data_IF_395686193577
#
_entry.id   IF_395686193577
#
_cell.length_a   1.000
_cell.length_b   1.000
_cell.length_c   1.000
_cell.angle_alpha   90.00
_cell.angle_beta   90.00
_cell.angle_gamma   90.00
#
_symmetry.space_group_name_H-M   'P 1'
#
loop_
_entity.id
_entity.type
_entity.pdbx_description
1 polymer ?
#
# COMPACT_ATOMS: atom_id res chain seq x y z
N UNK A 1 3.42 -4.98 2.71
CA UNK A 1 2.54 -5.69 2.66
C UNK A 1 2.51 -7.22 3.12
N UNK A 2 3.45 -7.60 3.94
CA UNK A 2 3.71 -8.59 4.38
C UNK A 2 3.57 -8.65 6.64
N UNK A 3 3.49 -7.58 6.94
CA UNK A 3 2.82 -7.33 7.98
C UNK A 3 1.23 -8.50 8.22
N UNK A 4 1.34 -9.01 9.35
CA UNK A 4 0.31 -10.05 10.06
C UNK A 4 -0.72 -9.72 9.87
N UNK A 5 -1.61 -8.44 9.69
CA UNK A 5 -2.66 -7.54 9.63
C UNK A 5 -3.10 -7.87 8.15
N UNK A 6 -2.21 -7.56 7.34
CA UNK A 6 -2.45 -7.50 5.69
C UNK A 6 -2.30 -8.85 5.43
N UNK A 7 -0.91 -9.09 5.18
CA UNK A 7 -0.38 -10.70 4.40
C UNK A 7 -0.66 -10.69 2.73
N UNK A 8 -1.04 -9.56 2.45
CA UNK A 8 -1.10 -9.75 0.98
C UNK A 8 0.05 -9.89 -0.09
N UNK A 9 1.62 -9.87 0.43
CA UNK A 9 2.47 -10.87 -0.26
C UNK A 9 3.44 -10.70 0.86
N UNK A 10 4.10 -11.37 0.42
CA UNK A 10 5.37 -12.31 1.57
C UNK A 10 7.20 -12.95 0.98
N UNK A 11 7.94 -12.36 1.44
CA UNK A 11 8.98 -13.07 0.89
C UNK A 11 9.44 -14.70 0.89
N UNK A 12 10.24 -15.13 -0.57
CA UNK A 12 9.74 -16.38 -0.65
C UNK A 12 10.31 -17.51 0.66
N UNK A 13 9.88 -18.36 1.61
CA UNK A 13 10.16 -19.04 2.25
C UNK A 13 10.94 -20.36 1.96
N UNK A 14 12.50 -20.19 1.77
CA UNK A 14 12.74 -21.80 1.51
C UNK A 14 12.75 -22.61 2.64
N UNK A 15 12.81 -23.73 2.41
CA UNK A 15 12.99 -25.32 3.24
C UNK A 15 14.18 -25.21 3.94
N UNK A 16 14.30 -24.75 5.41
CA UNK A 16 15.49 -24.48 5.85
C UNK A 16 15.77 -23.09 6.73
N UNK A 17 15.23 -22.12 6.21
CA UNK A 17 15.09 -20.50 6.68
C UNK A 17 14.49 -21.27 8.05
N UNK A 18 15.21 -20.60 8.86
CA UNK A 18 14.78 -20.17 10.53
C UNK A 18 14.20 -18.99 10.17
N UNK A 19 13.24 -18.38 10.32
CA UNK A 19 12.51 -17.03 10.36
C UNK A 19 12.84 -16.39 11.96
N UNK A 20 12.80 -17.11 13.15
CA UNK A 20 13.14 -16.51 14.25
C UNK A 20 14.01 -18.00 15.03
N UNK A 21 15.04 -17.69 16.17
CA UNK A 21 16.01 -18.45 17.08
C UNK A 21 14.30 -19.37 18.03
N UNK A 22 13.45 -18.27 18.17
CA UNK A 22 12.33 -19.03 19.09
C UNK A 22 10.95 -18.77 18.55
N UNK A 23 10.75 -18.33 17.96
CA UNK A 23 9.26 -18.20 17.03
C UNK A 23 8.94 -19.37 15.81
N UNK A 24 8.78 -20.64 15.41
CA UNK A 24 8.71 -21.01 14.26
C UNK A 24 7.89 -20.57 13.66
N UNK A 25 6.67 -19.74 13.62
CA UNK A 25 5.85 -19.27 12.77
C UNK A 25 5.70 -17.94 12.46
N UNK A 26 7.41 -17.52 12.58
CA UNK A 26 7.61 -16.10 12.49
C UNK A 26 8.24 -15.91 11.06
N UNK A 27 7.51 -15.10 10.00
CA UNK A 27 7.96 -14.67 8.45
C UNK A 27 8.24 -13.52 8.63
N UNK A 28 9.72 -13.02 8.47
CA UNK A 28 9.64 -11.36 8.75
C UNK A 28 10.39 -10.96 6.87
N UNK A 29 10.31 -10.00 6.78
CA UNK A 29 10.41 -9.67 5.08
C UNK A 29 12.30 -8.89 5.57
N UNK A 30 12.87 -10.15 5.82
CA UNK A 30 14.52 -9.68 6.13
C UNK A 30 15.16 -8.67 5.06
N UNK A 31 15.17 -9.20 4.02
CA UNK A 31 15.62 -9.03 2.64
C UNK A 31 15.02 -7.30 2.19
N UNK A 32 13.85 -7.28 2.08
CA UNK A 32 13.40 -5.93 2.73
C UNK A 32 13.38 -4.97 3.34
N UNK A 33 14.13 -5.61 4.23
CA UNK A 33 14.52 -4.70 5.43
C UNK A 33 16.42 -4.09 5.74
N UNK A 34 16.79 -5.28 5.07
CA UNK A 34 18.24 -5.25 4.51
C UNK A 34 18.47 -4.07 3.42
N UNK A 35 17.60 -4.29 1.88
CA UNK A 35 17.31 -3.10 1.32
C UNK A 35 17.25 -1.96 1.83
N UNK A 36 16.18 -1.68 2.62
CA UNK A 36 15.59 -0.02 3.23
C UNK A 36 16.85 0.51 4.24
N UNK A 37 17.65 -0.46 4.78
CA UNK A 37 18.85 -0.19 5.32
C UNK A 37 20.18 0.50 4.34
N UNK A 38 20.38 -0.59 3.46
CA UNK A 38 21.31 -0.03 2.54
C UNK A 38 21.14 1.23 1.70
N UNK A 39 19.59 1.25 1.03
CA UNK A 39 18.89 2.59 0.70
C UNK A 39 19.45 3.85 1.18
N UNK A 40 19.31 3.73 2.64
CA UNK A 40 19.67 4.70 3.61
C UNK A 40 21.55 4.87 3.29
N UNK A 41 21.95 4.30 3.07
CA UNK A 41 24.00 4.45 3.33
C UNK A 41 24.03 5.19 1.57
N UNK A 42 23.61 4.62 0.68
CA UNK A 42 23.33 5.67 -0.74
C UNK A 42 22.85 7.22 -0.63
N UNK A 43 21.84 7.22 0.39
CA UNK A 43 21.75 8.73 0.20
C UNK A 43 22.15 9.40 1.39
N UNK A 44 23.33 9.09 2.00
CA UNK A 44 24.34 9.44 2.96
C UNK A 44 25.28 9.84 1.88
N UNK A 45 25.91 8.66 1.46
CA UNK A 45 26.95 9.03 -0.05
C UNK A 45 26.84 10.21 -1.02
N UNK A 46 25.41 10.49 -1.51
CA UNK A 46 24.89 11.22 -2.20
C UNK A 46 25.20 12.71 -1.88
N UNK A 47 24.71 12.96 -0.39
CA UNK A 47 25.24 13.93 0.50
C UNK A 47 26.65 14.74 0.54
N UNK A 48 27.95 13.62 0.46
CA UNK A 48 28.74 13.76 0.56
C UNK A 48 29.47 14.39 -0.95
N UNK A 49 29.06 13.23 -1.83
CA UNK A 49 28.49 13.90 -2.83
C UNK A 49 28.71 15.41 -3.45
N UNK A 50 27.34 15.64 -2.76
CA UNK A 50 27.19 17.60 -3.16
C UNK A 50 27.70 18.02 -2.48
N UNK A 51 28.46 17.76 -1.01
CA UNK A 51 29.60 18.35 -0.63
C UNK A 51 30.97 18.78 -1.39
N UNK A 52 31.52 17.85 -2.27
CA UNK A 52 32.38 17.77 -2.93
C UNK A 52 32.33 18.87 -4.27
N UNK A 53 31.41 19.35 -4.23
CA UNK A 53 31.01 20.34 -5.43
C UNK A 53 31.73 21.58 -5.49
N UNK A 54 31.61 22.38 -4.47
CA UNK A 54 32.01 23.80 -3.91
C UNK A 54 33.69 23.96 -3.78
N UNK A 55 34.57 23.26 -4.57
CA UNK A 55 36.00 23.56 -4.80
C UNK A 55 36.50 25.05 -4.47
N UNK A 56 37.24 24.94 -3.97
CA UNK A 56 38.72 26.47 -4.01
C UNK A 56 39.03 26.63 -5.45
N UNK A 57 38.26 27.49 -5.95
CA UNK A 57 39.47 28.46 -7.49
C UNK A 57 39.32 27.26 -8.13
N UNK A 58 40.58 26.99 -8.64
CA UNK A 58 41.01 26.08 -10.11
C UNK A 58 40.69 24.28 -9.46
N UNK A 59 40.61 24.13 -8.27
CA UNK A 59 40.76 22.88 -7.30
C UNK A 59 41.41 22.87 -6.12
N UNK A 60 40.87 21.77 -5.02
CA UNK A 60 41.16 21.53 -3.91
C UNK A 60 41.14 20.01 -4.32
N UNK A 61 41.89 19.20 -3.15
CA UNK A 61 41.91 17.70 -3.14
C UNK A 61 40.84 16.93 -1.99
N UNK A 62 40.06 17.69 -1.40
CA UNK A 62 39.41 17.25 -0.27
C UNK A 62 38.65 16.27 -1.06
N UNK A 63 37.75 16.51 -1.85
CA UNK A 63 36.94 15.62 -2.41
C UNK A 63 37.48 14.19 -3.06
N UNK A 64 38.91 14.11 -2.92
CA UNK A 64 39.22 12.69 -3.21
C UNK A 64 39.49 11.98 -2.31
N UNK A 65 39.96 11.95 -0.42
CA UNK A 65 39.73 10.66 0.29
C UNK A 65 38.06 10.48 0.39
N UNK A 66 37.33 11.92 0.49
CA UNK A 66 35.89 10.65 0.18
C UNK A 66 35.27 10.21 -0.70
N UNK A 67 35.74 10.28 -1.95
CA UNK A 67 35.34 9.54 -3.25
C UNK A 67 36.06 8.67 -2.95
N UNK A 68 37.00 7.91 -2.53
CA UNK A 68 37.73 6.86 -2.07
C UNK A 68 37.01 5.74 -1.11
N UNK A 69 35.95 6.06 -0.69
CA UNK A 69 34.84 5.48 -0.01
C UNK A 69 33.67 5.49 -0.71
N UNK A 70 33.31 6.18 -1.13
CA UNK A 70 31.92 6.94 -1.77
C UNK A 70 31.86 6.31 -2.90
N UNK A 71 32.49 6.28 -3.63
CA UNK A 71 32.61 5.67 -4.73
C UNK A 71 32.78 4.42 -5.01
N UNK A 72 33.37 3.46 -4.98
CA UNK A 72 33.28 1.69 -4.64
C UNK A 72 31.97 1.11 -3.92
N UNK A 73 32.01 1.89 -3.06
CA UNK A 73 31.04 1.72 -1.88
C UNK A 73 29.65 1.66 -2.24
N UNK A 74 29.54 2.84 -2.79
CA UNK A 74 27.74 2.84 -3.76
C UNK A 74 27.71 2.33 -5.07
N UNK A 75 28.65 1.62 -5.83
CA UNK A 75 28.32 0.83 -7.05
C UNK A 75 28.63 -0.32 -6.23
N UNK A 76 29.00 -0.76 -5.56
CA UNK A 76 28.96 -2.45 -5.07
C UNK A 76 27.55 -2.45 -3.78
N UNK A 77 27.42 -1.50 -3.06
CA UNK A 77 25.98 -1.42 -2.85
C UNK A 77 24.76 -1.40 -3.16
N UNK A 78 24.62 -0.55 -4.83
CA UNK A 78 23.82 -0.17 -5.55
C UNK A 78 23.39 -1.84 -6.40
N UNK A 79 24.96 -2.60 -6.64
CA UNK A 79 24.64 -3.60 -7.44
C UNK A 79 24.41 -4.78 -6.85
N UNK A 80 24.65 -4.87 -5.89
CA UNK A 80 23.83 -5.87 -4.73
C UNK A 80 22.52 -5.77 -4.39
N UNK A 81 22.30 -4.71 -4.08
CA UNK A 81 20.40 -4.16 -3.67
C UNK A 81 20.06 -4.37 -5.02
N UNK A 82 20.56 -4.67 -6.71
CA UNK A 82 19.90 -4.52 -7.76
C UNK A 82 19.47 -6.06 -7.58
N UNK A 83 20.68 -6.90 -7.74
CA UNK A 83 20.54 -8.36 -7.66
C UNK A 83 19.59 -9.40 -6.85
N UNK A 84 19.69 -8.53 -5.68
CA UNK A 84 18.77 -8.76 -4.31
C UNK A 84 17.23 -8.22 -4.34
N UNK A 85 16.92 -7.11 -5.15
CA UNK A 85 15.48 -6.63 -5.69
C UNK A 85 14.85 -7.89 -6.44
N UNK A 86 15.98 -7.84 -7.45
CA UNK A 86 15.58 -9.01 -9.19
C UNK A 86 14.98 -10.11 -8.26
N UNK A 87 15.93 -10.88 -7.33
CA UNK A 87 15.73 -12.50 -6.81
C UNK A 87 13.84 -12.25 -6.08
N UNK A 88 13.86 -10.75 -5.29
CA UNK A 88 13.01 -10.86 -4.25
C UNK A 88 11.86 -10.22 -5.04
N UNK A 89 11.66 -10.05 -6.30
CA UNK A 89 10.56 -9.81 -6.80
C UNK A 89 9.95 -10.97 -7.98
N UNK A 90 11.03 -11.56 -8.39
CA UNK A 90 10.62 -13.01 -9.39
C UNK A 90 10.58 -13.81 -8.50
N UNK A 91 10.06 -13.82 -6.89
CA UNK A 91 10.14 -14.77 -6.06
C UNK A 91 9.09 -14.33 -5.49
N UNK A 92 8.47 -13.24 -5.47
CA UNK A 92 7.59 -12.75 -4.33
C UNK A 92 6.46 -13.60 -4.21
N UNK A 93 5.99 -13.86 -3.27
CA UNK A 93 4.70 -14.96 -2.89
C UNK A 93 3.12 -13.46 -3.05
N UNK A 94 2.37 -14.10 -3.57
CA UNK A 94 0.97 -13.05 -3.59
C UNK A 94 0.74 -13.69 -3.21
N UNK A 95 -1.03 -12.79 -2.29
CA UNK A 95 -2.07 -14.04 -1.85
C UNK A 95 -3.38 -13.20 -2.47
N UNK A 96 -3.86 -13.77 -4.03
CA UNK A 96 -4.98 -12.74 -4.32
C UNK A 96 -6.13 -12.95 -3.22
N UNK A 97 -6.22 -14.04 -2.82
CA UNK A 97 -7.31 -14.39 -2.12
C UNK A 97 -7.23 -13.48 -0.75
N UNK A 98 -6.49 -12.87 -0.15
CA UNK A 98 -6.05 -12.23 1.04
C UNK A 98 -6.30 -10.85 0.73
N UNK A 99 -5.93 -10.27 -0.48
CA UNK A 99 -5.76 -8.95 -1.14
C UNK A 99 -7.46 -8.52 -1.67
N UNK A 100 -8.28 -9.66 -1.92
CA UNK A 100 -9.57 -9.36 -2.30
C UNK A 100 -10.58 -9.31 -0.80
N UNK A 101 -10.42 -10.38 0.33
CA UNK A 101 -10.48 -10.32 1.79
C UNK A 101 -10.49 -8.81 2.49
N UNK A 102 -9.05 -8.28 1.92
CA UNK A 102 -8.77 -7.52 3.07
C UNK A 102 -9.48 -5.43 1.64
N UNK A 103 -10.05 -6.01 0.75
CA UNK A 103 -10.49 -4.56 0.19
C UNK A 103 -11.98 -4.88 0.81
N UNK A 104 -12.38 -6.46 0.93
CA UNK A 104 -13.80 -6.36 1.58
C UNK A 104 -13.85 -6.26 3.03
N UNK A 105 -12.93 -6.27 3.54
CA UNK A 105 -13.02 -5.60 5.34
C UNK A 105 -13.42 -4.79 5.89
N UNK A 106 -13.77 -3.79 5.00
CA UNK A 106 -14.63 -2.86 5.50
C UNK A 106 -16.08 -2.83 5.33
N UNK A 107 -16.75 -3.77 4.73
CA UNK A 107 -17.88 -4.29 4.30
C UNK A 107 -18.21 -3.28 3.03
N UNK A 108 -17.73 -2.36 2.09
CA UNK A 108 -18.08 -2.33 0.95
C UNK A 108 -17.70 -0.37 1.12
N UNK A 109 -17.38 0.09 2.29
CA UNK A 109 -17.47 1.60 2.45
C UNK A 109 -16.37 2.24 1.77
N UNK A 110 -15.59 1.40 1.34
CA UNK A 110 -14.41 1.82 0.55
C UNK A 110 -15.27 2.41 -1.08
N UNK A 111 -16.69 1.66 -1.78
CA UNK A 111 -17.38 2.20 -2.41
C UNK A 111 -18.45 3.86 -2.23
N UNK A 112 -18.26 4.11 -1.11
CA UNK A 112 -19.51 5.23 -0.47
C UNK A 112 -19.40 6.24 -1.60
N UNK A 113 -18.24 6.84 -2.16
CA UNK A 113 -18.18 7.57 -3.02
C UNK A 113 -18.93 7.21 -4.54
N UNK A 114 -18.79 6.41 -4.94
CA UNK A 114 -19.78 5.63 -5.83
C UNK A 114 -21.57 6.04 -5.30
N UNK A 115 -21.56 4.93 -4.51
CA UNK A 115 -22.96 5.44 -3.99
C UNK A 115 -23.39 7.06 -4.01
N UNK A 116 -22.27 7.85 -3.58
CA UNK A 116 -22.37 9.47 -3.05
C UNK A 116 -22.47 9.89 -4.58
N UNK A 117 -21.84 9.56 -5.65
CA UNK A 117 -22.06 10.01 -7.01
C UNK A 117 -23.31 9.64 -7.93
N UNK A 118 -23.86 8.31 -7.93
CA UNK A 118 -24.97 7.79 -8.22
C UNK A 118 -26.19 8.55 -7.79
N UNK A 119 -26.46 8.84 -6.41
CA UNK A 119 -27.44 9.40 -5.88
C UNK A 119 -27.64 10.81 -6.36
N UNK A 120 -26.94 11.60 -6.35
CA UNK A 120 -26.29 12.61 -7.12
C UNK A 120 -27.10 13.06 -8.71
N UNK A 121 -26.25 11.88 -9.33
CA UNK A 121 -27.02 11.81 -10.75
C UNK A 121 -28.23 11.29 -11.21
N UNK A 122 -28.92 10.55 -9.58
CA UNK A 122 -30.52 10.49 -9.56
C UNK A 122 -31.31 11.48 -9.35
N UNK A 123 -30.81 12.78 -8.94
CA UNK A 123 -31.64 13.81 -8.69
C UNK A 123 -31.27 15.10 -7.34
N UNK A 124 -30.92 13.47 -6.46
CA UNK A 124 -30.45 14.62 -4.97
C UNK A 124 -29.53 15.65 -5.15
N UNK A 125 -29.71 16.91 -4.07
CA UNK A 125 -28.68 17.21 -3.70
C UNK A 125 -27.48 16.62 -3.66
N UNK A 126 -25.99 17.36 -3.10
CA UNK A 126 -25.04 16.71 -2.56
C UNK A 126 -25.26 16.55 -1.66
N UNK A 127 -25.71 17.82 -0.86
CA UNK A 127 -25.00 17.81 0.59
C UNK A 127 -26.30 16.83 1.09
N UNK A 128 -27.92 16.72 0.58
CA UNK A 128 -28.61 15.72 1.38
C UNK A 128 -27.91 14.12 0.60
N UNK A 129 -27.17 14.03 -0.37
CA UNK A 129 -26.31 12.58 -0.76
C UNK A 129 -25.52 12.09 -0.11
N UNK A 130 -24.60 13.16 0.52
CA UNK A 130 -23.50 13.10 1.45
C UNK A 130 -23.79 13.15 2.59
N UNK A 131 -24.97 13.33 3.23
CA UNK A 131 -25.51 13.21 4.94
C UNK A 131 -26.00 11.47 4.76
N UNK A 132 -26.72 11.28 3.92
CA UNK A 132 -27.24 9.74 3.39
C UNK A 132 -26.41 8.92 3.87
N UNK A 133 -25.40 9.42 2.53
CA UNK A 133 -24.35 8.18 2.62
C UNK A 133 -23.28 8.04 4.11
N UNK A 134 -23.32 9.13 4.78
CA UNK A 134 -22.09 9.47 5.43
C UNK A 134 -23.53 8.41 6.68
N UNK A 135 -24.75 8.79 7.27
CA UNK A 135 -25.60 8.41 8.02
C UNK A 135 -25.10 6.84 7.92
N UNK A 136 -25.41 5.76 6.83
CA UNK A 136 -24.99 4.60 6.48
C UNK A 136 -23.97 4.13 6.76
N UNK A 137 -22.65 4.81 6.19
CA UNK A 137 -21.31 4.52 6.33
C UNK A 137 -20.63 4.60 7.53
N UNK A 138 -21.18 5.29 8.33
CA UNK A 138 -20.78 5.15 9.99
C UNK A 138 -21.81 4.01 10.97
N UNK A 139 -23.17 4.18 10.63
CA UNK A 139 -23.51 3.00 11.43
C UNK A 139 -22.77 1.87 11.08
N UNK A 140 -22.14 1.45 9.84
CA UNK A 140 -22.38 0.19 9.18
C UNK A 140 -20.79 0.14 10.11
N UNK A 141 -19.79 1.04 10.29
CA UNK A 141 -18.71 1.02 11.05
C UNK A 141 -18.65 1.15 12.63
N UNK A 142 -19.59 1.61 13.16
CA UNK A 142 -19.00 1.36 14.60
C UNK A 142 -20.58 0.93 15.37
N UNK A 143 -22.13 0.36 15.25
CA UNK A 143 -22.78 -0.03 15.27
C UNK A 143 -22.78 -1.77 15.41
N UNK A 144 -22.05 -1.87 14.24
CA UNK A 144 -21.82 -3.30 14.02
C UNK A 144 -23.14 -3.73 13.24
N UNK A 145 -23.64 -4.99 13.08
CA UNK A 145 -24.91 -5.36 12.64
C UNK A 145 -24.89 -5.46 11.15
N UNK A 146 -25.65 -4.77 10.30
CA UNK A 146 -26.31 -5.17 9.07
C UNK A 146 -25.00 -4.18 8.01
N UNK A 147 -24.38 -4.82 6.74
CA UNK A 147 -23.42 -4.37 6.33
C UNK A 147 -23.55 -2.99 5.82
N UNK A 148 -22.91 -2.18 5.04
CA UNK A 148 -23.21 -1.07 4.50
C UNK A 148 -24.11 -1.07 2.92
N UNK A 149 -23.97 -1.96 2.71
CA UNK A 149 -24.92 -2.42 1.37
C UNK A 149 -26.34 -2.56 1.93
N UNK A 150 -26.73 -3.71 2.85
CA UNK A 150 -27.80 -3.80 3.44
C UNK A 150 -29.00 -2.64 4.16
N UNK A 151 -27.87 -1.55 4.46
CA UNK A 151 -28.33 -0.20 5.21
C UNK A 151 -28.93 0.48 3.94
N UNK A 152 -28.37 0.61 2.56
CA UNK A 152 -28.40 1.35 1.54
C UNK A 152 -29.77 0.39 1.11
N UNK A 153 -29.77 -0.53 0.65
CA UNK A 153 -31.00 -1.20 -0.01
C UNK A 153 -32.08 -0.65 1.40
N UNK A 154 -32.08 -1.29 2.44
CA UNK A 154 -32.91 -0.89 3.20
C UNK A 154 -33.48 0.81 3.88
N UNK A 155 -32.86 1.78 3.42
CA UNK A 155 -33.20 2.83 3.34
C UNK A 155 -34.15 3.44 1.92
N UNK A 156 -35.42 4.33 2.51
CA UNK A 156 -36.32 4.59 1.59
C UNK A 156 -35.81 5.27 0.60
N UNK A 157 -34.76 6.54 0.99
CA UNK A 157 -34.72 7.55 0.07
C UNK A 157 -33.39 7.20 -0.74
N UNK A 158 -32.81 5.76 -0.66
CA UNK A 158 -31.83 5.57 -1.19
C UNK A 158 -32.46 4.46 -2.37
N UNK A 159 -33.56 3.75 -1.55
CA UNK A 159 -34.36 2.92 -2.75
C UNK A 159 -35.69 3.97 -3.78
N UNK A 160 -35.65 4.71 -3.39
CA UNK A 160 -36.26 5.51 -4.70
C UNK A 160 -35.62 5.90 -5.81
N UNK A 161 -33.98 6.03 -5.66
CA UNK A 161 -33.45 6.16 -6.84
C UNK A 161 -32.50 5.12 -7.36
N UNK A 162 -31.73 4.14 -6.35
CA UNK A 162 -31.12 2.93 -6.62
C UNK A 162 -31.88 1.95 -5.97
N UNK A 163 -32.04 0.71 -6.82
CA UNK A 163 -32.53 0.09 -6.42
C UNK A 163 -31.20 -1.00 -6.39
N UNK A 164 -31.96 -2.88 -5.45
CA UNK A 164 -30.86 -3.41 -5.15
C UNK A 164 -30.01 -4.11 -6.40
N UNK A 165 -29.74 -3.85 -7.32
CA UNK A 165 -28.99 -4.35 -8.16
C UNK A 165 -28.38 -3.12 -8.54
N UNK A 166 -28.57 -2.34 -8.51
CA UNK A 166 -27.51 -0.88 -8.89
C UNK A 166 -26.57 -0.14 -7.78
N UNK A 167 -27.16 -0.70 -6.12
CA UNK A 167 -26.53 -0.65 -4.93
C UNK A 167 -25.25 -1.63 -5.30
N UNK A 168 -25.59 -2.98 -5.45
CA UNK A 168 -24.74 -4.32 -5.90
C UNK A 168 -23.70 -3.68 -6.70
N UNK A 169 -23.84 -3.50 -7.96
CA UNK A 169 -23.07 -2.66 -9.27
C UNK A 169 -21.71 -1.81 -8.47
N UNK A 170 -22.87 -0.54 -7.71
CA UNK A 170 -21.85 0.33 -7.50
C UNK A 170 -20.79 0.26 -6.07
N UNK A 171 -21.00 -1.40 -5.58
CA UNK A 171 -20.07 -1.78 -4.57
C UNK A 171 -19.32 -2.84 -5.42
N UNK A 172 -19.32 -3.16 -5.88
CA UNK A 172 -18.38 -3.89 -7.26
C UNK A 172 -16.86 -3.05 -7.35
N UNK A 173 -16.13 -3.53 -7.82
CA UNK A 173 -14.30 -3.68 -7.49
C UNK A 173 -14.47 -3.52 -9.19
N UNK A 174 -14.62 -4.23 -10.01
CA UNK A 174 -14.44 -4.77 -11.64
C UNK A 174 -14.51 -3.20 -12.17
N UNK A 175 -15.35 -2.50 -11.87
CA UNK A 175 -15.18 -1.22 -12.72
C UNK A 175 -14.00 -0.24 -11.99
N UNK A 176 -13.40 -0.77 -11.24
CA UNK A 176 -11.88 0.34 -11.20
C UNK A 176 -10.89 -0.77 -11.69
N UNK A 177 -10.83 -1.28 -11.94
CA UNK A 177 -9.80 -2.17 -12.74
C UNK A 177 -9.13 -1.77 -14.40
N UNK A 178 -10.68 -0.81 -14.65
CA UNK A 178 -10.10 -0.22 -15.99
C UNK A 178 -9.43 1.09 -16.52
#
# INVERSE_FOLDING_TARGET
>A
LARTEVREAEEPFKKGNQGSSAMPHKRNPHESERLSGLARLLRGYAVTASENVALWHERDISHSSTERVIFPDACIVLDFMLGEISELIENLVIYPERMLANLNLTGGLVFSQRVLLALVDGGLDRQVAYKLVQKHALAAWDEGGPSFRDRLVADPDVASILDAAAVDALLDYEDQLV
#
